data_IF_305760234265
#
_entry.id   IF_305760234265
#
_cell.length_a   1.000
_cell.length_b   1.000
_cell.length_c   1.000
_cell.angle_alpha   90.00
_cell.angle_beta   90.00
_cell.angle_gamma   90.00
#
_symmetry.space_group_name_H-M   'P 1'
#
loop_
_entity.id
_entity.type
_entity.pdbx_description
1 polymer ?
#
# COMPACT_ATOMS: atom_id res chain seq x y z
N UNK A 1 -15.31 -20.59 -9.81
CA UNK A 1 -16.72 -21.39 -10.38
C UNK A 1 -16.53 -22.01 -9.11
N UNK A 2 -18.09 -21.90 -8.90
CA UNK A 2 -19.17 -22.44 -7.75
C UNK A 2 -18.41 -23.93 -7.39
N UNK A 3 -18.11 -24.65 -8.70
CA UNK A 3 -18.35 -26.31 -8.13
C UNK A 3 -16.46 -26.73 -7.83
N UNK A 4 -15.69 -25.64 -7.40
CA UNK A 4 -14.21 -25.89 -7.27
C UNK A 4 -14.18 -25.60 -5.63
N UNK A 5 -15.37 -24.47 -5.73
CA UNK A 5 -15.65 -23.99 -3.93
C UNK A 5 -15.99 -25.05 -3.38
N UNK A 6 -17.37 -25.21 -4.23
CA UNK A 6 -18.19 -26.73 -3.25
C UNK A 6 -17.53 -28.11 -3.36
N UNK A 7 -16.58 -28.21 -3.75
CA UNK A 7 -15.66 -29.68 -4.21
C UNK A 7 -14.55 -29.27 -2.60
N UNK A 8 -14.05 -28.36 -2.71
CA UNK A 8 -13.19 -27.44 -1.60
C UNK A 8 -14.05 -27.57 -0.04
N UNK A 9 -15.39 -27.50 0.15
CA UNK A 9 -15.77 -27.41 1.11
C UNK A 9 -16.51 -28.56 1.44
N UNK A 10 -16.68 -29.79 0.92
CA UNK A 10 -17.37 -31.14 0.78
C UNK A 10 -15.71 -31.79 1.27
N UNK A 11 -14.20 -31.49 0.40
CA UNK A 11 -13.01 -31.82 1.19
C UNK A 11 -13.16 -31.59 2.69
N UNK A 12 -12.75 -30.24 2.97
CA UNK A 12 -12.68 -29.95 4.45
C UNK A 12 -14.23 -30.50 5.35
N UNK A 13 -15.22 -30.43 5.28
CA UNK A 13 -16.05 -31.32 5.99
C UNK A 13 -15.83 -32.57 6.01
N UNK A 14 -15.80 -33.42 5.15
CA UNK A 14 -15.20 -35.29 4.96
C UNK A 14 -14.30 -35.24 5.80
N UNK A 15 -13.27 -34.25 6.54
CA UNK A 15 -12.23 -34.26 6.85
C UNK A 15 -11.95 -33.88 8.42
N UNK A 16 -13.43 -33.74 8.72
CA UNK A 16 -13.38 -33.48 9.82
C UNK A 16 -14.23 -35.03 11.26
N UNK A 17 -13.50 -34.23 12.03
CA UNK A 17 -14.05 -35.36 13.73
C UNK A 17 -15.79 -35.56 13.83
N UNK A 18 -16.20 -36.72 14.36
CA UNK A 18 -17.37 -36.89 14.93
C UNK A 18 -17.55 -35.67 15.71
N UNK A 19 -16.68 -35.39 17.12
CA UNK A 19 -16.99 -34.37 17.65
C UNK A 19 -16.88 -32.57 17.06
N UNK A 20 -16.12 -32.81 15.63
CA UNK A 20 -16.12 -31.06 15.15
C UNK A 20 -17.23 -31.37 14.30
N UNK A 21 -17.71 -32.50 13.49
CA UNK A 21 -19.13 -32.27 13.51
C UNK A 21 -20.11 -31.84 13.82
N UNK A 22 -20.10 -32.40 15.37
CA UNK A 22 -20.87 -31.99 16.19
C UNK A 22 -20.75 -30.75 16.56
N UNK A 23 -19.53 -30.02 16.95
CA UNK A 23 -19.66 -28.56 17.19
C UNK A 23 -20.11 -27.65 16.15
N UNK A 24 -19.84 -27.58 14.86
CA UNK A 24 -20.05 -27.66 13.78
C UNK A 24 -21.59 -27.28 13.09
N UNK A 25 -22.35 -28.09 14.06
CA UNK A 25 -23.65 -28.32 13.72
C UNK A 25 -24.52 -27.41 14.78
N UNK A 26 -23.60 -27.56 15.84
CA UNK A 26 -23.92 -26.92 17.18
C UNK A 26 -23.83 -24.59 16.82
N UNK A 27 -22.71 -24.79 16.17
CA UNK A 27 -22.15 -23.55 15.97
C UNK A 27 -21.37 -23.75 14.66
N UNK A 28 -22.28 -22.89 13.65
CA UNK A 28 -21.63 -23.35 12.58
C UNK A 28 -20.68 -22.14 11.94
N UNK A 29 -21.25 -20.89 12.84
CA UNK A 29 -20.50 -19.62 12.57
C UNK A 29 -18.74 -19.37 12.55
N UNK A 30 -18.03 -19.90 13.34
CA UNK A 30 -16.80 -19.90 13.94
C UNK A 30 -15.86 -20.54 12.31
N UNK A 31 -16.60 -21.74 11.96
CA UNK A 31 -16.17 -22.77 10.79
C UNK A 31 -16.69 -21.63 9.58
N UNK A 32 -17.47 -21.68 9.27
CA UNK A 32 -18.13 -20.09 8.06
C UNK A 32 -16.67 -19.34 8.10
N UNK A 33 -16.81 -18.45 9.21
CA UNK A 33 -15.43 -17.54 9.05
C UNK A 33 -14.23 -18.00 8.71
N UNK A 34 -13.55 -19.40 9.43
CA UNK A 34 -12.52 -19.62 9.40
C UNK A 34 -12.14 -20.32 7.80
N UNK A 35 -13.37 -20.90 7.01
CA UNK A 35 -13.31 -21.34 6.08
C UNK A 35 -13.27 -20.33 4.61
N UNK A 36 -14.29 -18.97 4.86
CA UNK A 36 -14.42 -17.81 4.28
C UNK A 36 -12.84 -16.94 4.30
N UNK A 37 -11.94 -17.48 5.42
CA UNK A 37 -10.65 -16.91 5.62
C UNK A 37 -9.46 -17.73 4.79
N UNK A 38 -9.54 -19.03 4.73
CA UNK A 38 -8.78 -19.89 3.80
C UNK A 38 -8.97 -19.70 2.60
N UNK A 39 -10.22 -19.76 1.95
CA UNK A 39 -10.68 -19.05 0.73
C UNK A 39 -9.83 -17.71 0.04
N UNK A 40 -9.96 -16.58 0.91
CA UNK A 40 -9.65 -15.28 0.54
C UNK A 40 -8.20 -15.60 1.04
N UNK A 41 -7.51 -16.17 1.31
CA UNK A 41 -5.87 -16.32 1.74
C UNK A 41 -5.76 -17.22 0.47
N UNK A 42 -6.45 -18.58 -0.10
CA UNK A 42 -6.03 -18.97 -1.35
C UNK A 42 -5.92 -18.39 -2.54
N UNK A 43 -7.31 -17.11 -2.64
CA UNK A 43 -7.15 -16.56 -3.69
C UNK A 43 -6.58 -15.36 -4.12
N UNK A 44 -5.96 -14.28 -2.65
CA UNK A 44 -4.74 -13.83 -3.00
C UNK A 44 -3.96 -14.40 -3.11
N UNK A 45 -3.00 -15.48 -2.62
CA UNK A 45 -2.30 -16.32 -2.89
C UNK A 45 -1.75 -16.55 -4.39
N UNK A 46 -2.95 -16.72 -5.24
CA UNK A 46 -3.09 -17.11 -6.75
C UNK A 46 -2.93 -16.06 -7.52
N UNK A 47 -3.82 -14.69 -6.80
CA UNK A 47 -3.85 -13.27 -7.85
C UNK A 47 -2.45 -12.79 -7.53
N UNK A 48 -1.73 -12.90 -6.79
CA UNK A 48 -0.10 -12.79 -6.21
C UNK A 48 0.70 -13.74 -7.47
N UNK A 49 0.56 -14.58 -6.93
CA UNK A 49 1.41 -15.12 -8.41
C UNK A 49 1.06 -15.11 -9.83
N UNK A 50 0.01 -15.16 -10.27
CA UNK A 50 -0.31 -14.80 -11.74
C UNK A 50 0.28 -13.35 -12.00
N UNK A 51 -0.04 -12.78 -11.27
CA UNK A 51 0.70 -10.74 -11.30
C UNK A 51 2.17 -11.01 -11.52
N UNK A 52 2.97 -12.21 -10.41
CA UNK A 52 3.87 -11.85 -10.76
C UNK A 52 4.73 -12.59 -12.00
N UNK A 53 3.77 -13.87 -12.32
CA UNK A 53 3.92 -14.73 -13.69
C UNK A 53 3.70 -13.84 -15.12
N UNK A 54 2.95 -12.49 -14.97
CA UNK A 54 2.70 -11.81 -15.60
C UNK A 54 3.76 -10.66 -16.20
N UNK A 55 4.18 -10.32 -14.99
CA UNK A 55 5.10 -9.26 -14.74
C UNK A 55 6.59 -10.35 -15.80
N UNK A 56 7.08 -11.39 -15.07
CA UNK A 56 8.05 -12.02 -15.59
C UNK A 56 7.89 -11.89 -17.35
N UNK A 57 6.74 -12.65 -17.54
CA UNK A 57 5.99 -12.57 -19.17
C UNK A 57 6.38 -11.16 -20.02
N UNK A 58 6.35 -10.23 -19.27
CA UNK A 58 6.28 -9.16 -20.22
C UNK A 58 4.58 -8.64 -20.59
N UNK A 59 4.24 -9.17 -19.93
CA UNK A 59 2.21 -9.13 -19.89
C UNK A 59 2.12 -7.74 -19.17
N UNK A 60 2.55 -7.14 -18.07
CA UNK A 60 2.01 -6.22 -17.51
C UNK A 60 3.43 -5.50 -17.94
N UNK A 61 3.04 -3.89 -17.72
CA UNK A 61 3.85 -2.96 -18.10
C UNK A 61 3.39 -1.74 -17.69
N UNK A 62 4.51 -0.63 -17.21
CA UNK A 62 4.31 0.44 -16.60
C UNK A 62 3.94 2.04 -17.59
N UNK A 63 2.72 2.41 -17.33
CA UNK A 63 2.94 3.55 -18.29
C UNK A 63 2.17 4.14 -17.56
N UNK A 64 2.67 5.28 -18.13
CA UNK A 64 1.96 6.84 -17.78
C UNK A 64 0.27 7.02 -17.61
N UNK A 65 -0.21 6.98 -16.27
CA UNK A 65 -1.62 6.91 -16.54
C UNK A 65 -2.31 7.70 -15.40
N UNK A 66 -0.97 8.42 -14.78
CA UNK A 66 -2.01 9.62 -13.78
C UNK A 66 -1.26 10.97 -14.17
N UNK A 67 -2.38 11.84 -13.90
CA UNK A 67 -2.20 13.64 -14.01
C UNK A 67 -2.63 14.39 -12.44
N UNK A 68 -1.92 14.62 -11.93
CA UNK A 68 -1.91 15.67 -10.77
C UNK A 68 -3.26 16.62 -11.34
N UNK A 69 -4.62 16.97 -10.42
CA UNK A 69 -5.56 17.81 -11.03
C UNK A 69 -5.12 19.03 -10.79
N UNK A 70 -5.78 20.41 -11.69
CA UNK A 70 -5.54 21.65 -11.32
C UNK A 70 -5.69 22.16 -10.25
N UNK A 71 -6.71 21.69 -9.73
CA UNK A 71 -7.52 22.13 -8.35
C UNK A 71 -8.03 20.82 -7.80
N UNK A 72 -7.78 20.85 -6.21
CA UNK A 72 -8.51 19.93 -5.55
C UNK A 72 -9.52 20.42 -4.66
N UNK A 73 -10.79 19.85 -4.19
CA UNK A 73 -11.45 20.29 -3.03
C UNK A 73 -12.00 19.31 -2.08
N UNK A 74 -11.22 18.84 -0.95
CA UNK A 74 -11.21 18.30 -0.08
C UNK A 74 -12.15 18.58 0.98
N UNK A 75 -12.75 17.74 1.59
CA UNK A 75 -14.01 18.02 2.52
C UNK A 75 -13.21 18.92 4.00
N UNK A 76 -12.30 18.40 4.19
CA UNK A 76 -11.47 18.86 5.62
C UNK A 76 -9.98 19.28 4.52
N UNK A 77 -9.29 20.66 5.33
CA UNK A 77 -8.29 21.23 4.87
C UNK A 77 -7.44 21.78 5.64
N UNK A 78 -5.93 21.57 4.92
CA UNK A 78 -4.85 22.53 6.26
C UNK A 78 -4.20 23.29 5.43
N UNK A 79 -3.31 24.25 5.49
CA UNK A 79 -2.63 25.05 4.82
C UNK A 79 -1.24 25.40 5.71
N UNK A 80 -0.99 24.48 6.87
CA UNK A 80 -0.30 24.89 8.32
C UNK A 80 1.23 24.28 7.29
N UNK A 81 1.41 23.50 6.72
CA UNK A 81 2.92 22.99 6.27
C UNK A 81 3.23 23.94 5.04
N UNK A 82 4.12 24.04 4.80
CA UNK A 82 5.08 25.12 3.38
C UNK A 82 5.30 24.31 2.72
N UNK A 83 5.76 24.65 1.36
CA UNK A 83 5.46 23.56 0.49
C UNK A 83 4.35 22.56 -0.03
N UNK A 84 3.32 22.77 0.14
CA UNK A 84 1.92 22.14 -0.28
C UNK A 84 2.32 22.54 -1.98
N UNK A 85 1.62 21.55 -2.92
CA UNK A 85 1.34 21.54 -4.27
C UNK A 85 0.20 22.75 -4.46
N UNK A 86 -1.17 22.03 -3.49
CA UNK A 86 -2.19 23.25 -3.57
C UNK A 86 -2.17 24.24 -2.08
N UNK A 87 -3.04 25.69 -2.34
CA UNK A 87 -3.43 26.43 -1.29
C UNK A 87 -3.61 25.72 -0.10
N UNK A 88 -4.40 24.50 -0.20
CA UNK A 88 -4.64 24.05 0.83
C UNK A 88 -4.66 22.53 0.76
N UNK A 89 -4.03 21.97 1.79
CA UNK A 89 -4.19 20.35 1.16
C UNK A 89 -4.98 19.38 2.04
N UNK A 90 -5.25 18.30 1.85
CA UNK A 90 -6.21 17.84 2.74
C UNK A 90 -5.67 17.16 3.99
N UNK A 91 -6.81 17.35 5.16
CA UNK A 91 -6.17 17.30 6.63
C UNK A 91 -5.39 16.29 6.86
N UNK A 92 -4.46 15.88 7.63
CA UNK A 92 -4.02 14.62 8.06
C UNK A 92 -4.26 14.69 9.24
N UNK A 93 -3.26 13.26 9.10
CA UNK A 93 -3.31 12.44 10.85
C UNK A 93 -1.99 13.04 11.64
N UNK A 94 -1.50 12.62 12.53
CA UNK A 94 -0.61 13.42 13.31
C UNK A 94 0.64 13.28 13.05
N UNK A 95 0.62 11.73 12.22
CA UNK A 95 2.12 10.95 11.44
C UNK A 95 1.94 11.28 10.45
N UNK A 96 1.74 11.08 9.57
CA UNK A 96 1.38 12.37 8.22
C UNK A 96 1.76 13.37 8.18
N UNK A 97 1.65 13.99 9.12
CA UNK A 97 1.51 15.51 9.43
C UNK A 97 3.08 15.85 9.76
N UNK A 98 3.99 14.84 10.50
CA UNK A 98 5.11 14.84 11.19
C UNK A 98 5.80 14.84 10.01
N UNK A 99 5.33 13.88 9.15
CA UNK A 99 6.19 13.04 7.77
C UNK A 99 6.52 14.80 6.56
N UNK A 100 5.34 14.90 6.41
CA UNK A 100 5.27 16.22 5.55
C UNK A 100 6.08 17.16 6.04
N UNK A 101 5.96 18.27 7.14
CA UNK A 101 6.56 18.87 8.01
C UNK A 101 7.81 18.37 7.74
N UNK A 102 8.92 17.55 8.13
CA UNK A 102 10.27 17.14 8.48
C UNK A 102 10.46 17.28 6.70
N UNK A 103 10.25 16.66 5.80
CA UNK A 103 10.12 16.82 3.88
C UNK A 103 9.82 18.68 4.02
N UNK A 104 9.34 18.93 4.18
CA UNK A 104 9.02 20.55 3.85
C UNK A 104 10.54 21.26 4.45
N UNK A 105 10.99 20.76 5.79
CA UNK A 105 12.06 21.29 5.52
C UNK A 105 13.10 21.33 5.19
N UNK A 106 13.15 20.28 4.24
CA UNK A 106 14.72 19.87 2.91
C UNK A 106 14.09 20.75 2.04
N UNK A 107 15.88 21.09 1.98
CA UNK A 107 15.89 22.60 0.33
C UNK A 107 15.77 21.74 -0.77
N UNK A 108 15.98 21.15 -0.46
CA UNK A 108 15.67 19.65 -2.47
C UNK A 108 14.26 19.13 -2.33
N UNK A 109 13.07 19.66 -1.82
CA UNK A 109 11.89 19.73 -2.04
C UNK A 109 11.39 20.45 -2.27
N UNK A 110 10.35 20.28 -3.52
CA UNK A 110 9.95 21.09 -4.50
C UNK A 110 8.52 21.94 -3.95
N UNK A 111 7.68 20.65 -3.75
CA UNK A 111 6.45 20.86 -3.35
C UNK A 111 6.34 18.91 -2.79
N UNK A 112 5.15 19.33 -1.85
CA UNK A 112 4.26 18.27 -1.59
C UNK A 112 3.04 18.02 -1.73
N UNK A 113 2.35 16.98 -1.68
CA UNK A 113 0.88 16.83 -2.02
C UNK A 113 0.31 15.98 -1.36
N UNK A 114 -1.04 16.04 -0.40
CA UNK A 114 -1.48 14.31 0.28
C UNK A 114 -2.23 13.83 -0.71
N UNK A 115 -2.12 12.59 -1.16
CA UNK A 115 -2.85 12.00 -2.04
C UNK A 115 -4.07 11.89 -1.25
N UNK A 116 -5.27 12.58 -1.82
CA UNK A 116 -6.60 11.78 -1.15
C UNK A 116 -6.87 10.27 -1.39
N UNK A 117 -7.02 9.62 -0.63
CA UNK A 117 -7.65 8.34 -0.81
C UNK A 117 -8.84 7.62 -1.70
N UNK A 118 -8.25 6.73 -2.60
CA UNK A 118 -9.36 6.16 -3.63
C UNK A 118 -9.35 6.98 -3.99
N UNK A 119 -9.05 9.00 -4.13
CA UNK A 119 -9.92 9.77 -5.36
C UNK A 119 -8.39 10.00 -5.80
N UNK A 120 -7.01 9.93 -5.43
CA UNK A 120 -5.91 10.52 -5.63
C UNK A 120 -4.84 8.88 -6.94
N UNK A 121 -3.59 9.18 -7.05
CA UNK A 121 -3.03 8.16 -7.42
C UNK A 121 -3.02 6.64 -7.16
N UNK A 122 -3.17 6.04 -7.64
CA UNK A 122 -2.94 4.41 -7.33
C UNK A 122 -2.12 3.99 -7.91
N UNK A 123 -1.55 2.72 -7.36
CA UNK A 123 -0.76 1.71 -7.86
C UNK A 123 -1.21 0.86 -8.12
N UNK A 124 -1.50 0.08 -9.47
CA UNK A 124 -2.04 -1.18 -9.96
C UNK A 124 -0.74 -2.09 -9.16
N UNK A 125 -1.66 -3.43 -8.55
CA UNK A 125 -1.08 -4.48 -8.29
C UNK A 125 -1.56 -5.88 -7.89
N UNK A 126 -1.65 -7.24 -7.66
CA UNK A 126 -2.50 -8.35 -7.14
C UNK A 126 -3.55 -7.41 -5.76
N UNK A 127 -2.94 -6.50 -4.89
CA UNK A 127 -3.62 -5.18 -4.50
C UNK A 127 -3.11 -3.97 -4.43
N UNK A 128 -4.05 -3.06 -4.76
CA UNK A 128 -3.89 -1.63 -4.57
C UNK A 128 -3.22 -1.07 -3.62
N UNK A 129 -2.37 -0.23 -4.20
CA UNK A 129 -1.35 0.42 -2.94
C UNK A 129 -1.60 2.18 -3.45
N UNK A 130 -1.99 2.88 -1.99
CA UNK A 130 -2.47 4.22 -2.53
C UNK A 130 -1.23 4.82 -1.37
N UNK A 131 -0.30 5.23 -1.89
CA UNK A 131 0.76 6.28 -1.01
C UNK A 131 0.11 7.36 -0.65
N UNK A 132 0.11 7.75 0.68
CA UNK A 132 -0.37 9.00 1.64
C UNK A 132 0.36 10.11 1.23
N UNK A 133 1.29 10.25 0.07
CA UNK A 133 1.74 11.28 0.53
C UNK A 133 2.83 11.24 -1.36
N UNK A 134 2.60 12.45 -1.77
CA UNK A 134 3.26 12.31 -3.40
C UNK A 134 4.50 13.74 -3.21
N UNK A 135 6.24 13.49 -3.10
CA UNK A 135 6.51 14.09 -3.02
C UNK A 135 7.22 14.55 -4.45
N UNK A 136 7.53 15.75 -4.79
CA UNK A 136 8.45 16.36 -5.80
C UNK A 136 9.84 16.98 -5.38
N UNK A 137 11.16 16.40 -5.46
CA UNK A 137 12.13 17.26 -5.37
C UNK A 137 12.78 18.50 -6.27
N UNK A 138 13.38 18.65 -6.37
CA UNK A 138 13.78 19.81 -7.43
C UNK A 138 14.56 19.31 -8.55
N UNK A 139 15.65 17.83 -8.20
CA UNK A 139 15.92 17.12 -9.05
C UNK A 139 14.67 16.64 -10.49
N UNK A 140 13.56 16.82 -9.90
CA UNK A 140 12.33 16.39 -11.11
C UNK A 140 11.85 15.17 -10.48
N UNK A 141 12.90 14.28 -9.59
CA UNK A 141 12.50 13.01 -8.88
C UNK A 141 10.91 13.34 -8.36
N UNK A 142 10.20 12.03 -8.23
CA UNK A 142 8.99 12.06 -7.67
C UNK A 142 8.80 11.08 -6.91
N UNK A 143 8.30 11.07 -5.72
CA UNK A 143 8.58 9.94 -4.48
C UNK A 143 7.55 9.80 -4.35
N UNK A 144 6.82 8.72 -4.09
CA UNK A 144 5.40 7.92 -3.55
C UNK A 144 5.68 7.42 -1.83
N UNK A 145 5.38 8.36 -1.20
CA UNK A 145 5.70 8.12 0.26
C UNK A 145 4.19 7.43 1.22
N UNK A 146 4.49 5.97 1.99
CA UNK A 146 3.10 5.16 2.60
C UNK A 146 4.03 5.58 3.85
N UNK A 147 2.82 5.82 4.50
CA UNK A 147 3.09 6.25 6.09
C UNK A 147 2.47 5.43 6.67
N UNK A 148 3.24 4.55 8.04
CA UNK A 148 2.65 3.37 8.60
C UNK A 148 3.15 3.58 9.98
N UNK A 149 2.09 3.43 10.77
CA UNK A 149 2.47 3.85 12.25
C UNK A 149 3.31 2.33 12.61
N UNK A 150 4.30 2.19 13.94
CA UNK A 150 4.49 1.08 14.32
C UNK A 150 4.19 -0.12 14.74
N UNK A 151 2.46 -0.24 14.70
CA UNK A 151 1.87 -1.22 15.26
C UNK A 151 1.27 -1.99 13.80
N UNK A 152 1.61 -1.37 12.97
CA UNK A 152 0.38 -1.65 11.83
C UNK A 152 1.80 -2.78 10.58
N UNK A 153 2.72 -2.84 11.41
CA UNK A 153 3.50 -4.14 10.29
C UNK A 153 3.05 -5.55 10.46
N UNK A 154 2.02 -5.65 9.37
CA UNK A 154 1.44 -6.98 9.05
C UNK A 154 1.89 -7.68 7.65
N UNK A 155 1.22 -8.77 7.11
CA UNK A 155 1.28 -9.17 5.82
C UNK A 155 0.81 -8.01 4.73
N UNK A 156 0.06 -7.48 4.84
CA UNK A 156 -0.32 -6.43 4.04
C UNK A 156 0.42 -5.29 4.31
N UNK A 157 1.15 -5.04 4.64
CA UNK A 157 2.27 -3.94 4.62
C UNK A 157 3.23 -4.71 3.86
N UNK A 158 3.57 -5.59 4.27
CA UNK A 158 4.73 -6.28 2.96
C UNK A 158 4.84 -6.83 1.48
N UNK A 159 3.14 -6.86 1.54
CA UNK A 159 2.12 -7.09 0.41
C UNK A 159 2.33 -5.70 -0.70
N UNK A 160 2.23 -4.40 0.16
CA UNK A 160 1.99 -3.38 -0.69
C UNK A 160 3.40 -2.97 -0.58
N UNK A 161 4.72 -2.98 0.17
CA UNK A 161 6.24 -2.39 0.00
C UNK A 161 6.70 -3.16 -1.31
N UNK A 162 6.35 -4.52 -1.29
CA UNK A 162 6.73 -5.32 -2.65
C UNK A 162 5.96 -4.86 -3.58
N UNK A 163 5.13 -4.42 -3.80
CA UNK A 163 4.47 -3.80 -4.79
C UNK A 163 4.74 -2.40 -5.18
N UNK A 164 5.05 -1.38 -4.43
CA UNK A 164 5.27 -0.13 -4.53
C UNK A 164 7.02 -0.31 -5.00
N UNK A 165 7.75 -1.16 -4.39
CA UNK A 165 9.07 -1.36 -4.95
C UNK A 165 9.20 -1.93 -6.66
N UNK A 166 8.04 -2.81 -7.04
CA UNK A 166 7.58 -3.48 -8.16
C UNK A 166 7.60 -2.34 -8.96
N UNK A 167 6.52 -1.30 -8.86
CA UNK A 167 6.38 0.06 -9.42
C UNK A 167 7.71 0.99 -10.17
N UNK A 168 8.37 0.73 -8.79
CA UNK A 168 9.20 2.01 -9.13
C UNK A 168 10.76 1.31 -9.51
N UNK A 169 10.90 -0.12 -9.67
CA UNK A 169 11.97 -0.67 -10.92
C UNK A 169 11.53 -0.32 -12.21
N UNK A 170 9.79 -0.47 -12.27
CA UNK A 170 9.45 -0.50 -13.82
C UNK A 170 8.95 1.06 -14.52
N UNK A 171 9.15 2.09 -13.67
CA UNK A 171 9.22 3.39 -13.79
C UNK A 171 10.51 4.03 -13.58
N UNK A 172 11.55 3.50 -13.34
CA UNK A 172 12.89 3.87 -13.81
C UNK A 172 13.48 4.72 -12.79
N UNK A 173 14.36 5.71 -12.91
CA UNK A 173 15.24 6.07 -11.90
C UNK A 173 14.48 7.35 -11.55
N UNK A 174 13.24 7.97 -12.01
CA UNK A 174 12.73 9.34 -11.89
C UNK A 174 11.53 9.05 -10.88
N UNK A 175 11.34 7.63 -10.73
CA UNK A 175 9.78 7.14 -9.29
C UNK A 175 10.48 6.92 -8.40
N UNK A 176 10.33 6.88 -7.18
CA UNK A 176 10.58 5.92 -6.09
C UNK A 176 9.23 5.96 -5.00
N UNK A 177 9.41 4.37 -4.33
CA UNK A 177 8.24 4.63 -3.29
C UNK A 177 8.79 4.26 -1.65
N UNK A 178 8.41 4.55 -0.98
CA UNK A 178 9.15 4.21 0.07
C UNK A 178 7.35 4.32 1.07
N UNK A 179 7.95 2.83 1.69
CA UNK A 179 6.90 3.06 2.88
C UNK A 179 7.84 3.37 3.82
N UNK A 180 6.98 4.66 5.14
CA UNK A 180 8.09 4.93 5.92
C UNK A 180 7.00 5.06 7.51
N UNK A 181 8.12 4.15 8.25
CA UNK A 181 7.36 3.82 9.58
C UNK A 181 7.92 4.71 10.71
N UNK A 182 7.60 4.90 11.48
CA UNK A 182 7.85 6.05 12.72
C UNK A 182 9.35 5.57 13.36
N UNK A 183 9.01 4.65 13.92
CA UNK A 183 10.29 4.36 14.41
C UNK A 183 11.54 2.72 13.87
N UNK A 184 10.15 2.28 13.52
CA UNK A 184 11.03 0.56 13.18
C UNK A 184 11.59 0.69 11.10
N UNK A 185 12.64 -0.29 11.17
CA UNK A 185 12.81 -0.32 9.98
C UNK A 185 12.51 -2.14 9.53
N UNK A 186 11.66 -2.22 8.71
CA UNK A 186 11.77 -3.54 8.80
C UNK A 186 12.29 -4.60 7.62
N UNK A 187 12.80 -5.49 7.41
CA UNK A 187 13.92 -6.16 7.00
C UNK A 187 12.83 -6.53 5.35
N UNK A 188 11.76 -5.82 4.56
CA UNK A 188 11.51 -5.54 3.09
C UNK A 188 11.64 -4.74 2.37
N UNK A 189 11.86 -5.00 1.06
CA UNK A 189 12.31 -3.41 0.83
C UNK A 189 11.61 -2.62 0.26
N UNK A 190 11.71 -0.98 0.31
CA UNK A 190 11.01 -0.21 0.32
C UNK A 190 10.83 0.19 1.40
N UNK A 191 11.01 -0.21 2.58
CA UNK A 191 10.29 0.16 4.19
C UNK A 191 11.91 0.66 4.72
N UNK A 192 11.17 2.07 5.48
CA UNK A 192 12.72 2.69 6.43
C UNK A 192 11.92 2.82 7.23
N UNK A 193 13.01 3.82 8.31
CA UNK A 193 12.27 4.43 9.53
C UNK A 193 12.39 5.92 8.85
N UNK A 194 11.42 6.75 9.44
CA UNK A 194 11.21 8.24 9.17
C UNK A 194 13.05 8.71 8.81
N UNK A 195 13.93 8.61 9.93
CA UNK A 195 15.08 8.66 10.08
C UNK A 195 15.47 8.32 9.07
N UNK A 196 15.83 7.27 8.39
CA UNK A 196 16.58 7.07 7.45
C UNK A 196 15.87 7.25 6.05
N UNK A 197 14.57 7.02 5.99
CA UNK A 197 14.01 7.69 5.26
C UNK A 197 14.26 9.34 4.40
N UNK A 198 14.59 9.90 5.39
CA UNK A 198 15.02 11.39 5.45
C UNK A 198 16.29 11.95 5.29
N UNK A 199 17.43 10.84 6.04
CA UNK A 199 19.04 10.28 5.18
C UNK A 199 18.97 10.39 3.75
N UNK A 200 18.19 9.76 3.51
CA UNK A 200 18.01 9.05 1.72
C UNK A 200 17.76 10.86 1.02
N UNK A 201 16.35 10.57 1.56
CA UNK A 201 15.79 11.95 0.90
C UNK A 201 16.68 13.45 0.24
N UNK A 202 17.64 13.68 1.72
CA UNK A 202 18.67 14.63 1.96
C UNK A 202 19.49 14.43 0.49
N UNK A 203 19.68 13.45 0.09
CA UNK A 203 20.74 12.60 -0.97
C UNK A 203 20.42 12.84 -2.31
N UNK A 204 18.86 12.80 -2.40
CA UNK A 204 18.33 12.52 -3.87
C UNK A 204 18.32 14.29 -4.80
#
# INVERSE_FOLDING_TARGET
>A
NDRELDEYIDRVIGTMSEDQLSELEQSPYPYVVKIQGKVKELIAQHRSGVFDTWLEQDKISCLPNYALPAVISPTAFTSMVPKSLYTAEEDMNEYEFKVVWALSELDNVKWWHRNISRLGFQINGPVHAYPDIIVMLHSGKVLMVETKGDHLDNDESKEKAKIGDQWAKLTGKQYKYYMVFETKQPDYPGAYSLERFMEIVKEL
#
